data_IF_330055908429
#
_entry.id   IF_330055908429
#
_cell.length_a   1.000
_cell.length_b   1.000
_cell.length_c   1.000
_cell.angle_alpha   90.00
_cell.angle_beta   90.00
_cell.angle_gamma   90.00
#
_symmetry.space_group_name_H-M   'P 1'
#
loop_
_entity.id
_entity.type
_entity.pdbx_description
1 polymer ?
#
# COMPACT_ATOMS: atom_id res chain seq x y z
N UNK A 1 3.68 6.72 16.18
CA UNK A 1 3.06 7.60 14.90
C UNK A 1 3.66 7.21 13.85
N UNK A 2 2.95 6.65 13.32
CA UNK A 2 2.80 6.64 11.50
C UNK A 2 2.65 7.72 10.60
N UNK A 3 3.22 7.30 9.03
CA UNK A 3 3.42 8.74 8.02
C UNK A 3 2.03 8.48 7.34
N UNK A 4 1.71 9.64 6.85
CA UNK A 4 0.18 10.01 6.52
C UNK A 4 0.68 9.31 4.60
N UNK A 5 0.00 8.36 4.08
CA UNK A 5 0.59 7.66 3.11
C UNK A 5 -0.15 9.05 1.71
N UNK A 6 -0.65 10.15 2.01
CA UNK A 6 -1.07 11.09 1.24
C UNK A 6 0.18 11.92 1.23
N UNK A 7 0.18 12.93 2.43
CA UNK A 7 1.31 14.20 2.68
C UNK A 7 2.00 13.94 3.59
N UNK A 8 2.72 12.45 3.49
CA UNK A 8 4.09 12.03 4.50
C UNK A 8 3.74 12.77 5.66
N UNK A 9 3.10 13.04 6.35
CA UNK A 9 3.16 14.03 7.96
C UNK A 9 3.69 12.48 8.69
N UNK A 10 3.74 12.66 9.85
CA UNK A 10 4.09 11.88 10.79
C UNK A 10 2.82 12.23 11.90
N UNK A 11 2.41 11.45 12.26
CA UNK A 11 0.69 11.60 12.90
C UNK A 11 0.21 10.34 14.31
N UNK A 12 -0.11 11.22 15.02
CA UNK A 12 -0.27 10.12 16.10
C UNK A 12 -1.79 9.20 16.19
N UNK A 13 -2.60 9.90 15.18
CA UNK A 13 -3.62 9.62 14.88
C UNK A 13 -4.08 9.51 13.11
N UNK A 14 -3.78 8.58 12.23
CA UNK A 14 -4.16 8.72 10.90
C UNK A 14 -5.58 8.81 10.77
N UNK A 15 -6.15 7.90 11.39
CA UNK A 15 -7.59 7.77 11.44
C UNK A 15 -8.15 9.12 11.13
N UNK A 16 -8.16 9.97 12.12
CA UNK A 16 -8.81 11.24 12.26
C UNK A 16 -8.04 12.17 11.06
N UNK A 17 -6.80 12.60 10.94
CA UNK A 17 -6.47 13.37 10.10
C UNK A 17 -6.64 13.15 8.72
N UNK A 18 -6.97 11.88 8.16
CA UNK A 18 -7.78 11.07 6.89
C UNK A 18 -9.13 11.74 6.45
N UNK A 19 -9.50 12.01 7.40
CA UNK A 19 -10.82 12.91 7.91
C UNK A 19 -11.06 14.27 7.88
N UNK A 20 -10.11 14.31 8.68
CA UNK A 20 -10.36 16.31 8.79
C UNK A 20 -9.08 17.03 7.66
N UNK A 21 -8.08 16.47 7.55
CA UNK A 21 -7.16 17.15 6.45
C UNK A 21 -7.30 16.67 4.61
N UNK A 22 -7.63 15.34 4.84
CA UNK A 22 -8.21 15.22 3.41
C UNK A 22 -9.46 14.51 3.32
N UNK A 23 -10.55 14.63 3.90
CA UNK A 23 -11.40 14.76 3.83
C UNK A 23 -11.64 12.91 3.52
N UNK A 24 -11.27 12.40 3.77
CA UNK A 24 -11.81 10.79 3.80
C UNK A 24 -13.15 10.47 3.83
N UNK A 25 -14.52 10.57 3.31
CA UNK A 25 -15.37 10.24 3.92
C UNK A 25 -15.84 8.24 3.64
N UNK A 26 -15.01 8.25 2.53
CA UNK A 26 -15.01 6.34 2.11
C UNK A 26 -14.40 5.62 2.95
N UNK A 27 -14.99 4.63 3.65
CA UNK A 27 -14.77 3.76 4.80
C UNK A 27 -13.64 2.65 4.31
N UNK A 28 -13.89 2.77 2.67
CA UNK A 28 -12.59 1.56 2.37
C UNK A 28 -11.74 2.26 1.81
N UNK A 29 -12.16 3.07 1.32
CA UNK A 29 -10.73 4.21 0.99
C UNK A 29 -9.65 4.17 2.70
N UNK A 30 -10.52 5.08 3.42
CA UNK A 30 -10.15 5.30 4.56
C UNK A 30 -9.02 3.65 5.49
N UNK A 31 -9.98 2.86 5.39
CA UNK A 31 -9.25 1.25 5.56
C UNK A 31 -7.89 1.17 5.14
N UNK A 32 -8.15 1.12 3.90
CA UNK A 32 -6.67 0.53 2.80
C UNK A 32 -5.85 1.67 3.54
N UNK A 33 -6.01 3.04 3.53
CA UNK A 33 -4.94 3.95 3.65
C UNK A 33 -4.14 3.68 5.33
N UNK A 34 -5.19 3.60 6.14
CA UNK A 34 -4.89 3.13 7.66
C UNK A 34 -4.00 1.46 7.45
N UNK A 35 -4.41 0.55 6.98
CA UNK A 35 -3.40 0.02 6.89
C UNK A 35 -2.11 0.02 6.29
N UNK A 36 -1.92 1.08 5.22
CA UNK A 36 -0.80 1.41 4.34
C UNK A 36 0.03 2.06 5.40
N UNK A 37 -0.36 3.14 5.88
CA UNK A 37 0.26 3.96 7.22
C UNK A 37 0.87 2.95 8.10
N UNK A 38 0.29 1.81 8.10
CA UNK A 38 0.81 0.86 9.20
C UNK A 38 1.61 0.04 9.11
N UNK A 39 1.79 -0.33 7.73
CA UNK A 39 2.87 -1.39 6.97
C UNK A 39 1.44 -2.75 6.85
N UNK A 40 0.37 -2.87 6.99
CA UNK A 40 -0.31 -4.21 7.60
C UNK A 40 -1.32 -4.14 6.46
N UNK A 41 -0.87 -3.65 4.85
CA UNK A 41 -1.59 -4.21 3.75
C UNK A 41 -0.89 -5.88 4.02
N UNK A 42 -1.83 -6.36 3.44
CA UNK A 42 -1.63 -8.28 3.39
C UNK A 42 -0.88 -7.90 1.72
N UNK A 43 0.39 -8.84 2.16
CA UNK A 43 1.29 -8.86 0.48
C UNK A 43 1.03 -10.79 -0.26
N UNK A 44 0.61 -11.57 0.77
CA UNK A 44 -0.07 -12.70 0.29
C UNK A 44 0.25 -12.90 -1.13
N UNK A 45 -0.70 -12.33 -2.08
CA UNK A 45 -0.92 -12.63 -3.39
C UNK A 45 -0.30 -11.16 -3.95
N UNK A 46 0.42 -10.83 -3.39
CA UNK A 46 1.33 -9.48 -4.27
C UNK A 46 2.28 -10.10 -5.45
N UNK A 47 2.53 -9.47 -6.46
CA UNK A 47 3.60 -10.17 -7.49
C UNK A 47 5.06 -9.53 -6.63
N UNK A 48 5.70 -10.27 -6.85
CA UNK A 48 7.27 -9.87 -6.42
C UNK A 48 7.95 -8.86 -6.54
N UNK A 49 8.46 -7.76 -6.39
CA UNK A 49 8.57 -6.15 -6.68
C UNK A 49 9.85 -6.51 -7.20
N UNK A 50 10.95 -7.73 -6.40
CA UNK A 50 12.01 -7.68 -7.64
C UNK A 50 12.34 -7.77 -8.43
N UNK A 51 12.79 -6.33 -9.18
CA UNK A 51 13.34 -6.35 -10.47
C UNK A 51 13.67 -7.68 -11.38
N UNK A 52 13.31 -7.88 -12.67
CA UNK A 52 13.88 -9.60 -13.10
C UNK A 52 12.55 -10.82 -12.39
N UNK A 53 12.18 -10.26 -11.40
CA UNK A 53 11.68 -11.24 -10.85
C UNK A 53 9.97 -11.64 -10.89
N UNK A 54 9.55 -12.38 -11.93
CA UNK A 54 8.34 -13.06 -12.41
C UNK A 54 7.59 -13.64 -11.35
N UNK A 55 7.65 -13.71 -9.87
CA UNK A 55 6.80 -14.57 -9.05
C UNK A 55 5.28 -13.80 -8.53
N UNK A 56 4.43 -14.48 -8.75
CA UNK A 56 2.94 -14.14 -8.55
C UNK A 56 2.28 -15.17 -8.25
N UNK A 57 3.00 -15.70 -7.44
CA UNK A 57 1.47 -17.35 -7.32
C UNK A 57 1.04 -16.92 -5.27
N UNK A 58 2.06 -17.11 -4.40
CA UNK A 58 1.14 -17.13 -3.04
C UNK A 58 2.43 -16.98 -2.38
N UNK A 59 2.27 -15.91 -0.62
CA UNK A 59 3.57 -16.13 0.55
C UNK A 59 4.69 -15.85 -0.05
N UNK A 60 4.87 -13.86 -0.76
CA UNK A 60 5.54 -13.29 -1.16
C UNK A 60 6.64 -13.01 -0.19
N UNK A 61 5.82 -13.18 1.40
CA UNK A 61 7.08 -13.02 2.23
C UNK A 61 8.11 -14.03 2.47
N UNK A 62 7.65 -15.87 2.23
CA UNK A 62 8.56 -16.38 1.84
C UNK A 62 9.14 -16.54 0.88
N UNK A 63 8.59 -15.80 -0.31
CA UNK A 63 9.72 -15.99 -1.02
C UNK A 63 10.36 -14.89 -0.94
N UNK A 64 10.09 -14.08 -0.58
CA UNK A 64 12.01 -13.02 -0.26
C UNK A 64 12.54 -13.99 0.46
N UNK A 65 12.19 -14.57 1.37
CA UNK A 65 13.16 -15.04 2.34
C UNK A 65 13.96 -16.80 1.28
N UNK A 66 13.14 -17.30 0.50
CA UNK A 66 13.85 -18.71 -0.10
C UNK A 66 14.10 -17.73 -1.08
N UNK A 67 13.75 -17.31 -1.91
CA UNK A 67 14.34 -17.02 -3.27
C UNK A 67 15.30 -15.72 -3.49
N UNK A 68 15.23 -15.15 -2.63
CA UNK A 68 16.21 -14.04 -2.58
C UNK A 68 17.18 -14.29 -1.05
N UNK A 69 17.80 -14.96 -1.55
CA UNK A 69 18.53 -15.24 -0.02
C UNK A 69 19.80 -13.59 -0.23
N UNK A 70 20.32 -13.98 -0.94
CA UNK A 70 21.14 -12.61 -1.22
C UNK A 70 20.62 -11.55 -0.76
N UNK A 71 19.35 -10.79 -0.62
CA UNK A 71 18.93 -10.15 -0.39
C UNK A 71 19.39 -9.05 1.55
N UNK A 72 19.57 -8.15 1.81
CA UNK A 72 19.91 -8.21 3.29
C UNK A 72 18.37 -7.98 3.70
N UNK A 73 18.42 -8.23 5.13
CA UNK A 73 17.27 -7.86 5.65
C UNK A 73 16.61 -6.65 5.62
N UNK A 74 17.34 -5.51 5.25
CA UNK A 74 17.10 -4.22 4.98
C UNK A 74 16.31 -4.10 3.06
N UNK A 75 17.05 -4.41 2.71
CA UNK A 75 16.44 -4.47 1.17
C UNK A 75 15.26 -5.45 1.07
N UNK A 76 14.90 -6.38 1.66
CA UNK A 76 13.50 -7.60 2.05
C UNK A 76 12.95 -6.61 2.21
N UNK A 77 12.62 -5.57 3.71
CA UNK A 77 12.20 -4.91 4.27
C UNK A 77 11.62 -3.96 3.32
N UNK A 78 12.49 -3.34 2.76
CA UNK A 78 11.85 -2.31 1.27
C UNK A 78 11.36 -2.81 0.35
N UNK A 79 11.40 -4.01 0.34
CA UNK A 79 10.42 -4.77 -1.24
C UNK A 79 9.05 -5.28 -0.24
N UNK A 80 8.95 -5.81 1.01
CA UNK A 80 7.37 -5.91 1.60
C UNK A 80 7.17 -4.11 1.22
N UNK A 81 7.61 -3.52 2.01
CA UNK A 81 6.93 -1.88 1.69
C UNK A 81 6.33 -1.73 0.40
N UNK A 82 7.60 -1.62 -0.34
CA UNK A 82 7.57 -1.42 -2.01
C UNK A 82 5.84 -2.56 -2.68
N UNK A 83 5.78 -3.75 -2.00
CA UNK A 83 4.59 -4.36 -2.22
C UNK A 83 3.30 -4.46 -1.61
N UNK A 84 3.40 -4.09 -0.08
CA UNK A 84 1.96 -3.05 0.38
C UNK A 84 1.97 -1.97 -0.41
N UNK A 85 2.68 -1.11 -0.52
CA UNK A 85 2.48 0.38 -1.27
C UNK A 85 1.96 0.23 -2.79
N UNK A 86 1.86 -0.92 -3.68
CA UNK A 86 2.11 -1.60 -5.14
C UNK A 86 0.51 -1.89 -4.18
N UNK A 87 0.34 -3.50 -3.56
CA UNK A 87 -0.92 -3.89 -3.68
C UNK A 87 -2.55 -2.59 -2.85
N UNK A 88 -1.99 -1.48 -1.83
CA UNK A 88 -2.83 -0.60 -1.59
C UNK A 88 -3.02 0.10 -2.71
N UNK A 89 -2.04 0.39 -3.90
CA UNK A 89 -2.25 1.14 -5.11
C UNK A 89 -3.43 0.19 -5.83
N UNK A 90 -3.18 -0.78 -6.23
CA UNK A 90 -4.46 -1.82 -6.79
C UNK A 90 -5.56 -1.77 -6.09
N UNK A 91 -6.04 -2.09 -4.94
CA UNK A 91 -6.91 -1.91 -3.99
C UNK A 91 -7.96 -0.33 -4.01
N UNK A 92 -6.80 0.26 -4.00
CA UNK A 92 -7.16 2.03 -4.62
C UNK A 92 -8.39 1.82 -5.86
N UNK A 93 -7.45 1.53 -7.07
CA UNK A 93 -7.93 1.56 -7.94
C UNK A 93 -9.11 0.46 -8.51
N UNK A 94 -8.69 -0.77 -7.89
CA UNK A 94 -10.31 -1.42 -7.59
C UNK A 94 -11.66 -0.64 -7.54
N UNK A 95 -11.52 0.15 -6.57
CA UNK A 95 -12.55 1.02 -5.54
C UNK A 95 -13.08 1.82 -6.15
N UNK A 96 -11.58 2.45 -7.29
CA UNK A 96 -12.28 3.33 -7.54
C UNK A 96 -13.36 2.83 -9.14
N UNK A 97 -12.61 1.67 -9.54
CA UNK A 97 -13.59 1.53 -10.65
C UNK A 97 -14.81 1.05 -10.74
N UNK A 98 -14.56 0.37 -9.11
CA UNK A 98 -16.11 -0.11 -8.76
C UNK A 98 -17.12 0.97 -9.06
N UNK A 99 -17.12 2.28 -8.75
CA UNK A 99 -18.01 3.46 -8.65
C UNK A 99 -18.47 3.48 -7.59
N UNK A 100 -17.61 3.93 -6.50
CA UNK A 100 -18.34 3.68 -5.19
C UNK A 100 -19.62 4.89 -5.04
N UNK A 101 -20.50 4.30 -4.35
CA UNK A 101 -21.49 5.70 -3.76
C UNK A 101 -20.99 6.78 -3.40
N UNK A 102 -19.77 6.75 -2.11
CA UNK A 102 -19.46 7.91 -1.31
C UNK A 102 -18.02 7.80 -2.68
N UNK A 103 -17.52 9.18 -3.20
CA UNK A 103 -16.51 9.46 -3.55
C UNK A 103 -15.33 8.96 -3.43
N UNK A 104 -14.29 8.70 -3.76
CA UNK A 104 -12.84 9.02 -3.43
C UNK A 104 -12.05 9.79 -3.15
N UNK A 105 -11.78 10.86 -1.93
CA UNK A 105 -11.12 11.67 -1.72
C UNK A 105 -9.71 11.77 -2.19
N UNK A 106 -8.49 10.97 -2.33
CA UNK A 106 -7.09 10.84 -2.53
C UNK A 106 -7.20 10.26 -3.76
N UNK A 107 -5.88 10.86 -4.55
CA UNK A 107 -5.83 10.58 -5.91
C UNK A 107 -4.42 9.63 -5.75
N UNK A 108 -3.98 8.77 -4.72
CA UNK A 108 -2.96 8.34 -4.78
C UNK A 108 -2.49 6.89 -5.83
N UNK A 109 -4.00 6.47 -6.03
CA UNK A 109 -4.30 5.06 -7.02
C UNK A 109 -3.53 6.00 -9.14
N UNK A 110 -3.47 7.68 -8.97
CA UNK A 110 -3.45 7.85 -10.13
C UNK A 110 -2.12 8.52 -9.90
N UNK A 111 -1.09 8.57 -9.05
CA UNK A 111 -0.10 8.96 -9.49
C UNK A 111 0.81 8.10 -9.18
N UNK A 112 0.71 6.70 -9.56
CA UNK A 112 1.59 5.94 -10.42
C UNK A 112 1.48 5.58 -11.22
N UNK A 113 1.29 6.62 -11.98
CA UNK A 113 1.78 6.67 -13.47
C UNK A 113 3.13 7.68 -13.99
N UNK A 114 3.55 8.44 -12.96
CA UNK A 114 4.76 9.04 -13.72
C UNK A 114 6.16 8.93 -12.36
N UNK A 115 6.86 7.50 -12.58
CA UNK A 115 7.51 7.33 -11.67
C UNK A 115 8.60 6.44 -12.92
#
# INVERSE_FOLDING_TARGET
MAPCPVCKKVLSSISAHLSTVHHVENVEEKRILIQLANQKVSILTSPCPVPGCGYQKSRLDRHLTSCHRDLSDQARERYIQTAQRIRAITLLRELRASSPNVPMATRLDLAAADE
#
